data_IF_820046909624
#
_entry.id   IF_820046909624
#
_cell.length_a   1.000
_cell.length_b   1.000
_cell.length_c   1.000
_cell.angle_alpha   90.00
_cell.angle_beta   90.00
_cell.angle_gamma   90.00
#
_symmetry.space_group_name_H-M   'P 1'
#
loop_
_entity.id
_entity.type
_entity.pdbx_description
1 polymer ?
#
# COMPACT_ATOMS: atom_id res chain seq x y z
N UNK A 1 15.91 40.91 -26.49
CA UNK A 1 16.16 39.61 -26.65
C UNK A 1 15.45 38.83 -25.17
N UNK A 2 14.14 38.45 -25.66
CA UNK A 2 13.56 37.65 -24.14
C UNK A 2 13.94 36.48 -24.02
N UNK A 3 14.64 36.16 -23.04
CA UNK A 3 14.96 34.91 -22.46
C UNK A 3 13.29 33.79 -22.62
N UNK A 4 13.69 32.24 -22.38
CA UNK A 4 12.34 31.83 -22.64
C UNK A 4 12.16 31.82 -20.59
N UNK A 5 11.06 31.83 -20.51
CA UNK A 5 10.48 31.60 -18.98
C UNK A 5 10.92 30.01 -18.83
N UNK A 6 11.89 29.58 -18.02
CA UNK A 6 11.98 27.95 -17.58
C UNK A 6 11.29 27.52 -16.56
N UNK A 7 9.99 26.95 -17.83
CA UNK A 7 9.02 26.29 -17.21
C UNK A 7 9.60 25.25 -16.15
N UNK A 8 9.45 24.95 -15.32
CA UNK A 8 9.86 24.25 -14.37
C UNK A 8 8.79 23.13 -14.23
N UNK A 9 8.27 22.36 -14.93
CA UNK A 9 8.04 21.19 -14.56
C UNK A 9 7.83 20.24 -12.61
N UNK A 10 7.43 19.93 -12.41
CA UNK A 10 6.89 19.51 -10.90
C UNK A 10 7.76 18.16 -11.40
N UNK A 11 8.07 17.46 -10.27
CA UNK A 11 8.41 15.91 -10.50
C UNK A 11 7.44 15.31 -10.77
N UNK A 12 8.10 14.26 -11.89
CA UNK A 12 7.12 13.05 -12.57
C UNK A 12 6.36 12.45 -11.59
N UNK A 13 4.61 12.47 -10.95
CA UNK A 13 3.93 11.92 -10.20
C UNK A 13 4.20 10.47 -10.10
N UNK A 14 4.59 9.79 -9.49
CA UNK A 14 4.21 8.57 -9.12
C UNK A 14 3.10 7.63 -8.64
N UNK A 15 2.09 7.34 -9.05
CA UNK A 15 0.96 7.23 -8.30
C UNK A 15 1.06 5.57 -8.27
N UNK A 16 0.88 5.83 -6.87
CA UNK A 16 0.88 4.30 -6.56
C UNK A 16 -0.10 4.06 -5.41
N UNK A 17 -0.60 2.48 -4.56
CA UNK A 17 -1.80 2.89 -3.84
C UNK A 17 -0.66 2.16 -2.55
N UNK A 18 -1.09 2.77 -1.68
CA UNK A 18 -0.65 2.45 -0.21
C UNK A 18 -1.16 1.33 0.57
N UNK A 19 -1.21 -0.07 0.73
CA UNK A 19 -1.52 -0.66 1.72
C UNK A 19 -0.72 -0.76 2.95
N UNK A 20 -1.59 -0.55 4.48
CA UNK A 20 -0.89 -0.24 5.30
C UNK A 20 -1.88 -1.15 6.58
N UNK A 21 -0.84 -2.28 7.48
CA UNK A 21 -1.59 -3.45 7.53
C UNK A 21 -1.18 -3.36 9.10
N UNK A 22 -1.91 -3.13 9.81
CA UNK A 22 -1.48 -3.24 11.81
C UNK A 22 -1.73 -4.77 11.76
N UNK A 23 -0.37 -5.43 11.98
CA UNK A 23 -0.39 -6.98 12.36
C UNK A 23 -0.25 -7.32 13.47
N UNK A 24 -1.06 -8.13 14.41
CA UNK A 24 -0.48 -8.58 15.76
C UNK A 24 1.17 -8.92 15.67
N UNK A 25 1.41 -8.22 16.95
CA UNK A 25 2.76 -8.95 17.62
C UNK A 25 3.14 -10.68 17.05
N UNK A 26 2.02 -11.30 17.44
CA UNK A 26 1.88 -12.42 17.33
C UNK A 26 2.22 -13.18 15.66
N UNK A 27 1.26 -11.91 14.88
CA UNK A 27 1.64 -12.62 13.68
C UNK A 27 2.68 -12.79 12.80
N UNK A 28 2.91 -14.06 12.06
CA UNK A 28 4.40 -14.12 11.26
C UNK A 28 4.94 -14.24 10.21
N UNK A 29 3.77 -14.34 9.23
CA UNK A 29 3.72 -14.27 7.99
C UNK A 29 2.45 -13.08 7.18
N UNK A 30 2.43 -12.45 6.35
CA UNK A 30 1.39 -12.14 5.70
C UNK A 30 1.48 -12.36 4.64
N UNK A 31 0.13 -12.37 4.10
CA UNK A 31 -0.08 -12.84 2.52
C UNK A 31 -0.99 -12.26 1.84
N UNK A 32 -0.91 -11.46 0.37
CA UNK A 32 -1.72 -10.39 -0.07
C UNK A 32 -1.92 -11.26 -1.20
N UNK A 33 -3.74 -11.57 -1.56
CA UNK A 33 -4.15 -12.03 -2.49
C UNK A 33 -5.14 -11.07 -3.46
N UNK A 34 -5.03 -11.33 -4.78
CA UNK A 34 -5.91 -10.81 -5.87
C UNK A 34 -7.00 -12.01 -5.29
N UNK A 35 -8.54 -11.72 -4.84
CA UNK A 35 -9.34 -12.11 -4.12
C UNK A 35 -10.11 -12.94 -5.56
N UNK A 36 -10.28 -12.25 -6.90
CA UNK A 36 -11.08 -12.52 -7.92
C UNK A 36 -10.61 -13.87 -8.26
N UNK A 37 -9.10 -13.07 -8.70
CA UNK A 37 -8.07 -14.40 -9.26
C UNK A 37 -7.58 -15.30 -8.55
N UNK A 38 -7.21 -14.75 -7.25
CA UNK A 38 -6.47 -15.85 -6.88
C UNK A 38 -5.01 -16.02 -6.61
N UNK A 39 -4.93 -14.82 -7.37
CA UNK A 39 -3.06 -14.53 -7.48
C UNK A 39 -2.72 -13.74 -5.92
N UNK A 40 -1.63 -14.66 -6.06
CA UNK A 40 -0.80 -14.13 -4.82
C UNK A 40 0.35 -12.55 -5.07
N UNK A 41 -0.34 -11.53 -4.69
CA UNK A 41 0.57 -10.76 -4.83
C UNK A 41 1.86 -10.53 -3.81
N UNK A 42 1.82 -10.62 -2.60
CA UNK A 42 2.73 -10.51 -1.82
C UNK A 42 2.78 -11.87 -1.16
N UNK A 43 3.84 -12.03 -0.81
CA UNK A 43 4.18 -12.92 0.89
C UNK A 43 5.54 -12.51 1.15
N UNK A 44 5.36 -11.78 2.76
CA UNK A 44 6.11 -11.91 3.73
C UNK A 44 6.47 -12.35 5.09
N UNK A 45 7.41 -12.94 5.59
CA UNK A 45 7.80 -12.80 7.18
C UNK A 45 7.86 -11.19 8.06
N UNK A 46 6.76 -11.00 8.54
CA UNK A 46 6.47 -10.20 9.51
C UNK A 46 7.61 -9.97 10.45
N UNK A 47 8.20 -8.55 10.66
CA UNK A 47 8.94 -8.68 11.43
C UNK A 47 9.16 -7.00 12.36
N UNK A 48 7.98 -6.67 11.93
CA UNK A 48 7.40 -5.39 13.04
C UNK A 48 6.15 -5.46 12.77
N UNK A 49 4.95 -4.97 13.58
CA UNK A 49 3.68 -4.92 13.76
C UNK A 49 2.82 -3.53 12.48
N UNK A 50 3.72 -3.26 12.24
CA UNK A 50 3.39 -2.32 11.10
C UNK A 50 3.79 -2.57 9.77
N UNK A 51 3.28 -3.09 8.80
CA UNK A 51 3.99 -3.21 7.40
C UNK A 51 3.31 -2.21 6.40
N UNK A 52 3.41 -1.46 5.84
CA UNK A 52 3.50 -0.63 4.26
C UNK A 52 3.96 -1.63 3.21
N UNK A 53 3.01 -1.69 2.79
CA UNK A 53 2.88 -2.14 0.79
C UNK A 53 2.38 -1.45 -0.45
N UNK A 54 3.31 -1.22 -1.08
CA UNK A 54 2.94 -0.07 -2.49
C UNK A 54 2.04 -1.47 -3.40
N UNK A 55 1.24 -0.97 -4.22
CA UNK A 55 0.86 -1.82 -4.94
C UNK A 55 0.25 -1.05 -6.46
N UNK A 56 0.38 -1.53 -7.55
CA UNK A 56 -0.61 -0.65 -8.27
C UNK A 56 -1.67 -0.09 -8.06
N UNK A 57 -2.17 1.56 -8.58
CA UNK A 57 -2.59 2.29 -8.49
C UNK A 57 -4.13 1.59 -8.59
N UNK A 58 -4.22 0.92 -9.36
CA UNK A 58 -5.48 -0.15 -10.11
C UNK A 58 -6.30 -0.62 -8.95
N UNK A 59 -5.34 -0.99 -7.37
CA UNK A 59 -5.91 -1.69 -6.90
C UNK A 59 -6.82 -1.17 -5.49
N UNK A 60 -6.61 0.36 -5.95
CA UNK A 60 -7.04 1.52 -4.96
C UNK A 60 -8.50 1.77 -5.67
N UNK A 61 -8.70 1.68 -6.61
CA UNK A 61 -10.13 2.10 -7.45
C UNK A 61 -11.21 0.73 -7.39
N UNK A 62 -10.77 -0.57 -7.00
CA UNK A 62 -11.09 -2.06 -7.11
C UNK A 62 -11.18 -2.40 -6.24
N UNK A 63 -12.02 -2.98 -5.11
CA UNK A 63 -11.98 -3.96 -3.98
C UNK A 63 -12.09 -5.72 -4.29
N UNK A 64 -10.43 -5.31 -4.57
CA UNK A 64 -10.03 -6.88 -5.24
C UNK A 64 -9.02 -7.31 -4.23
N UNK A 65 -8.54 -6.72 -3.24
CA UNK A 65 -7.65 -7.29 -2.16
C UNK A 65 -8.34 -8.43 -1.07
N UNK A 66 -7.31 -8.92 -0.78
CA UNK A 66 -7.85 -9.99 0.26
C UNK A 66 -6.03 -10.19 1.17
N UNK A 67 -6.20 -10.06 2.55
CA UNK A 67 -5.21 -10.38 3.31
C UNK A 67 -5.02 -11.23 4.06
N UNK A 68 -3.83 -12.35 4.36
CA UNK A 68 -4.14 -13.81 5.35
C UNK A 68 -2.67 -13.59 6.31
N UNK A 69 -3.03 -13.46 7.55
CA UNK A 69 -2.27 -13.61 8.40
C UNK A 69 -2.21 -14.80 8.72
N UNK A 70 -1.00 -15.65 8.63
CA UNK A 70 -0.63 -16.67 9.21
C UNK A 70 0.63 -16.94 9.99
N UNK A 71 0.53 -18.18 10.83
CA UNK A 71 0.62 -18.45 11.91
C UNK A 71 1.67 -19.69 11.76
N UNK A 72 2.94 -19.62 12.01
CA UNK A 72 4.18 -20.41 12.23
C UNK A 72 4.36 -21.76 12.68
N UNK A 73 3.81 -20.94 14.22
CA UNK A 73 3.79 -21.76 15.81
C UNK A 73 2.67 -22.57 15.98
N UNK A 74 1.62 -22.23 15.27
CA UNK A 74 0.36 -22.97 15.74
C UNK A 74 -0.49 -22.45 16.66
N UNK A 75 0.09 -21.46 17.62
CA UNK A 75 -0.77 -20.69 18.67
C UNK A 75 -1.68 -20.27 18.38
N UNK A 76 -2.36 -19.58 17.22
CA UNK A 76 -3.43 -18.80 16.44
C UNK A 76 -3.86 -19.51 15.59
N UNK A 77 -5.13 -19.19 14.99
CA UNK A 77 -6.21 -19.54 13.98
C UNK A 77 -5.66 -18.95 12.77
N UNK A 78 -4.92 -18.51 11.76
CA UNK A 78 -5.05 -17.40 10.58
C UNK A 78 -6.24 -16.64 11.02
N UNK A 79 -5.89 -15.34 10.71
CA UNK A 79 -6.75 -14.24 10.27
C UNK A 79 -6.87 -14.24 8.54
N UNK A 80 -8.47 -13.53 8.47
CA UNK A 80 -8.24 -13.30 6.53
C UNK A 80 -9.21 -12.30 7.09
N UNK A 81 -8.49 -11.32 5.94
CA UNK A 81 -9.40 -10.17 5.82
C UNK A 81 -9.54 -9.42 4.09
N UNK A 82 -10.97 -9.71 4.10
CA UNK A 82 -11.67 -9.61 2.70
C UNK A 82 -11.61 -7.82 2.36
N UNK A 83 -12.31 -7.69 1.20
CA UNK A 83 -12.62 -6.37 1.14
C UNK A 83 -11.19 -5.37 1.39
N UNK A 84 -10.14 -5.59 0.98
CA UNK A 84 -9.18 -4.64 1.61
C UNK A 84 -8.87 -3.71 0.59
N UNK A 85 -8.91 -2.35 0.98
CA UNK A 85 -9.47 -1.13 -0.02
C UNK A 85 -7.61 -0.48 0.62
N UNK A 86 -6.39 -0.32 -0.70
CA UNK A 86 -5.26 0.79 -0.20
C UNK A 86 -6.12 1.97 -0.98
N UNK A 87 -4.84 2.84 -0.12
CA UNK A 87 -5.19 4.31 -0.23
C UNK A 87 -4.02 4.85 -1.37
N UNK A 88 -4.61 5.31 -2.82
CA UNK A 88 -4.12 5.71 -3.72
C UNK A 88 -2.93 7.23 -2.96
N UNK A 89 -1.72 7.00 -3.12
CA UNK A 89 -0.51 8.26 -2.61
C UNK A 89 0.93 8.30 -4.01
N UNK A 90 0.92 9.48 -3.97
CA UNK A 90 2.36 9.80 -5.14
C UNK A 90 3.75 9.56 -4.13
N UNK A 91 4.24 8.40 -4.77
CA UNK A 91 5.05 7.52 -4.15
C UNK A 91 6.62 8.78 -3.56
N UNK A 92 6.95 9.81 -4.53
CA UNK A 92 7.68 11.22 -4.43
C UNK A 92 7.49 11.82 -3.06
N UNK A 93 5.79 12.18 -3.00
CA UNK A 93 5.66 13.22 -2.27
C UNK A 93 5.36 12.66 -0.64
N UNK A 94 4.79 11.46 -0.77
CA UNK A 94 4.20 10.80 0.46
C UNK A 94 5.31 10.59 1.68
N UNK A 95 4.63 11.49 2.78
CA UNK A 95 4.80 11.36 4.37
C UNK A 95 4.30 10.40 5.15
N UNK A 96 5.17 8.98 5.52
CA UNK A 96 3.92 8.10 5.75
C UNK A 96 3.54 8.61 7.42
N UNK A 97 4.49 10.03 8.17
CA UNK A 97 4.18 10.26 9.53
C UNK A 97 3.88 11.72 9.73
N UNK A 98 3.34 12.02 7.88
CA UNK A 98 2.28 13.40 8.38
C UNK A 98 1.57 13.32 6.86
N UNK A 99 0.31 12.81 7.26
CA UNK A 99 -0.69 12.52 5.07
C UNK A 99 -0.95 13.75 5.27
N UNK A 100 -0.53 14.27 4.65
CA UNK A 100 -0.87 16.00 4.13
C UNK A 100 -1.71 15.33 2.87
N UNK A 101 -3.50 15.71 2.98
CA UNK A 101 -4.27 15.31 1.88
C UNK A 101 -3.54 16.42 0.61
N UNK A 102 -3.58 16.03 -0.14
CA UNK A 102 -3.38 16.04 -1.79
C UNK A 102 -4.37 17.75 -1.67
N UNK A 103 -3.85 18.61 -1.70
CA UNK A 103 -5.03 19.70 -2.25
C UNK A 103 -3.73 20.22 -3.50
N UNK A 104 -4.47 20.02 -4.62
CA UNK A 104 -4.24 20.61 -6.41
C UNK A 104 -3.93 22.09 -5.74
N UNK A 105 -2.44 22.37 -6.17
CA UNK A 105 -2.29 23.43 -6.61
C UNK A 105 -2.91 24.72 -7.35
N UNK A 106 -3.12 25.28 -7.15
CA UNK A 106 -3.76 26.80 -7.76
C UNK A 106 -3.28 26.85 -9.36
#
# INVERSE_FOLDING_TARGET
MHYPNNIHLPPPITPVSLLSIDADSAAERLQIFNRKTGELLSHRKLAANNVNIFLPINYSSENNLMCVLLDDNAEFNAAIVDNVKPTPVDLISLDIDNPIPYEPTP
#
